data_IF_440201039459
#
_entry.id   IF_440201039459
#
_cell.length_a   1.000
_cell.length_b   1.000
_cell.length_c   1.000
_cell.angle_alpha   90.00
_cell.angle_beta   90.00
_cell.angle_gamma   90.00
#
_symmetry.space_group_name_H-M   'P 1'
#
loop_
_entity.id
_entity.type
_entity.pdbx_description
1 polymer ?
#
# COMPACT_ATOMS: atom_id res chain seq x y z
N UNK A 1 -14.93 8.86 -5.67
CA UNK A 1 -14.77 7.66 -6.18
C UNK A 1 -14.29 6.62 -5.49
N UNK A 2 -15.32 5.76 -4.56
CA UNK A 2 -14.59 4.62 -3.76
C UNK A 2 -13.91 3.88 -4.32
N UNK A 3 -13.75 3.49 -5.59
CA UNK A 3 -12.80 2.46 -5.68
C UNK A 3 -11.38 2.98 -6.05
N UNK A 4 -11.65 4.41 -6.86
CA UNK A 4 -10.15 4.94 -6.65
C UNK A 4 -9.86 5.30 -4.93
N UNK A 5 -10.53 5.41 -3.93
CA UNK A 5 -10.23 5.14 -2.38
C UNK A 5 -9.50 4.28 -1.92
N UNK A 6 -9.88 3.06 -2.68
CA UNK A 6 -9.86 1.33 -2.56
C UNK A 6 -8.14 1.93 -3.05
N UNK A 7 -8.05 1.63 -4.61
CA UNK A 7 -6.38 1.89 -4.71
C UNK A 7 -5.38 2.84 -4.05
N UNK A 8 -5.66 4.06 -3.71
CA UNK A 8 -5.21 4.83 -2.94
C UNK A 8 -4.71 3.78 -1.21
N UNK A 9 -5.76 3.73 -0.76
CA UNK A 9 -5.25 2.62 0.48
C UNK A 9 -4.57 1.55 0.01
N UNK A 10 -5.02 0.90 -0.88
CA UNK A 10 -4.25 -0.28 -0.70
C UNK A 10 -2.15 0.30 -1.22
N UNK A 11 -2.46 1.38 -1.86
CA UNK A 11 -0.63 1.31 -2.12
C UNK A 11 -0.22 1.62 -1.01
N UNK A 12 -1.56 2.57 -0.04
CA UNK A 12 -0.25 3.59 1.20
C UNK A 12 -0.08 2.23 2.38
N UNK A 13 -1.21 1.61 2.56
CA UNK A 13 -1.15 0.33 3.63
C UNK A 13 -0.30 -0.68 3.17
N UNK A 14 -0.78 -1.37 2.07
CA UNK A 14 0.08 -2.47 1.89
C UNK A 14 1.51 -2.49 1.01
N UNK A 15 1.84 -1.16 0.82
CA UNK A 15 3.27 -1.00 0.18
C UNK A 15 3.13 -1.53 -1.61
N UNK A 16 1.91 -1.94 -2.09
CA UNK A 16 2.22 -2.85 -2.89
C UNK A 16 2.80 -1.74 -4.33
N UNK A 17 3.09 -1.96 -5.57
CA UNK A 17 3.49 -1.39 -6.53
C UNK A 17 2.40 -1.15 -7.40
N UNK A 18 1.76 -0.01 -7.91
CA UNK A 18 1.21 0.25 -8.61
C UNK A 18 0.77 -0.86 -9.96
N UNK A 19 1.91 -1.60 -10.44
CA UNK A 19 1.76 -2.25 -11.40
C UNK A 19 1.81 -3.58 -11.00
N UNK A 20 2.15 -4.32 -9.55
CA UNK A 20 1.85 -5.62 -9.06
C UNK A 20 -0.07 -5.35 -8.57
N UNK A 21 -0.48 -4.00 -8.13
CA UNK A 21 -1.67 -3.44 -7.96
C UNK A 21 -2.97 -4.34 -9.00
N UNK A 22 -2.24 -4.21 -10.28
CA UNK A 22 -3.20 -3.81 -11.66
C UNK A 22 -2.78 -5.54 -11.91
N UNK A 23 -2.29 -6.58 -11.12
CA UNK A 23 -2.28 -7.34 -11.54
C UNK A 23 -3.17 -8.76 -10.14
N UNK A 24 -3.85 -7.16 -9.16
CA UNK A 24 -4.26 -8.32 -8.01
C UNK A 24 -6.01 -8.76 -8.56
N UNK A 25 -6.18 -10.11 -7.92
CA UNK A 25 -7.65 -10.65 -8.43
C UNK A 25 -8.15 -10.27 -6.71
N UNK A 26 -9.36 -10.95 -7.43
CA UNK A 26 -10.13 -10.42 -6.04
C UNK A 26 -10.13 -11.88 -5.20
N UNK A 27 -9.12 -13.09 -5.69
CA UNK A 27 -9.65 -14.42 -4.84
C UNK A 27 -7.96 -14.42 -4.46
N UNK A 28 -7.07 -13.49 -4.69
CA UNK A 28 -6.03 -12.90 -4.18
C UNK A 28 -6.25 -12.36 -2.53
N UNK A 29 -7.46 -12.28 -1.94
CA UNK A 29 -7.70 -11.56 -1.00
C UNK A 29 -8.16 -12.79 -0.09
N UNK A 30 -7.30 -13.28 1.17
CA UNK A 30 -7.80 -13.53 2.26
C UNK A 30 -8.44 -12.76 3.43
N UNK A 31 -9.85 -12.77 3.84
CA UNK A 31 -10.56 -12.23 5.10
C UNK A 31 -10.07 -12.53 5.95
N UNK A 32 -10.00 -13.94 6.02
CA UNK A 32 -9.61 -14.98 7.10
C UNK A 32 -8.37 -15.07 8.07
N UNK A 33 -7.42 -14.44 6.78
CA UNK A 33 -5.67 -14.32 7.27
C UNK A 33 -5.82 -12.55 7.37
N UNK A 34 -6.29 -11.99 7.11
CA UNK A 34 -6.18 -10.08 6.62
C UNK A 34 -5.35 -9.79 5.83
N UNK A 35 -4.73 -10.86 4.48
CA UNK A 35 -3.56 -10.73 3.80
C UNK A 35 -3.81 -10.45 2.28
N UNK A 36 -3.26 -10.31 1.83
CA UNK A 36 -3.43 -10.51 0.12
C UNK A 36 -1.77 -11.06 -0.23
N UNK A 37 -2.32 -11.77 -1.42
CA UNK A 37 -0.89 -12.34 -1.98
C UNK A 37 -0.99 -11.80 -3.70
N UNK A 38 0.62 -11.52 -3.81
CA UNK A 38 1.17 -10.69 -4.80
C UNK A 38 2.23 -12.26 -5.28
N UNK A 39 1.68 -12.34 -6.59
CA UNK A 39 2.62 -13.88 -7.50
C UNK A 39 3.93 -12.85 -7.80
N UNK A 40 5.17 -13.90 -7.64
CA UNK A 40 6.29 -13.76 -7.99
C UNK A 40 6.04 -13.39 -9.75
N UNK A 41 5.07 -13.54 -10.46
CA UNK A 41 5.11 -13.12 -11.91
C UNK A 41 4.97 -12.12 -12.21
N UNK A 42 4.12 -11.12 -10.94
CA UNK A 42 4.02 -9.69 -11.73
C UNK A 42 5.21 -8.61 -10.64
N UNK A 43 5.77 -9.55 -9.57
CA UNK A 43 6.37 -9.07 -8.23
C UNK A 43 7.82 -8.63 -9.10
N UNK A 44 8.17 -7.63 -8.86
CA UNK A 44 9.26 -7.12 -9.01
C UNK A 44 10.79 -7.35 -8.43
N UNK A 45 10.55 -8.45 -7.04
CA UNK A 45 11.59 -8.86 -6.66
C UNK A 45 11.46 -10.70 -7.23
N UNK A 46 10.47 -10.73 -7.79
CA UNK A 46 10.53 -12.59 -8.18
C UNK A 46 10.19 -13.32 -7.48
N UNK A 47 9.71 -12.73 -6.12
CA UNK A 47 8.85 -13.71 -5.18
C UNK A 47 7.80 -13.47 -4.86
N UNK A 48 6.80 -14.53 -4.45
CA UNK A 48 5.35 -15.20 -3.76
C UNK A 48 5.62 -14.25 -2.61
N UNK A 49 4.53 -13.85 -1.89
CA UNK A 49 4.26 -12.69 -0.79
C UNK A 49 3.02 -12.41 -0.66
N UNK A 50 2.66 -12.35 1.01
CA UNK A 50 1.36 -12.26 1.59
C UNK A 50 2.02 -11.34 2.20
N UNK A 51 0.65 -10.33 1.82
CA UNK A 51 1.12 -8.53 2.79
C UNK A 51 -0.15 -8.51 3.63
N UNK A 52 0.04 -7.86 4.44
CA UNK A 52 -0.94 -7.66 5.70
C UNK A 52 -2.14 -6.55 4.89
N UNK A 53 -2.99 -6.58 5.59
CA UNK A 53 -4.30 -6.34 5.06
C UNK A 53 -5.19 -4.97 6.01
N UNK A 54 -5.09 -4.14 5.95
CA UNK A 54 -5.48 -2.83 7.17
C UNK A 54 -7.26 -2.99 7.29
N UNK A 55 -7.56 -3.37 8.79
CA UNK A 55 -8.99 -3.47 8.54
C UNK A 55 -9.93 -2.53 8.16
N UNK A 56 -9.59 -1.19 7.72
CA UNK A 56 -9.82 -0.22 6.94
C UNK A 56 -10.07 -0.83 5.51
N UNK A 57 -9.31 -1.44 5.13
CA UNK A 57 -9.34 -1.60 3.60
C UNK A 57 -10.54 -2.84 3.50
N UNK A 58 -10.48 -3.64 4.47
CA UNK A 58 -11.04 -4.64 4.37
C UNK A 58 -12.70 -4.35 4.27
N UNK A 59 -12.70 -3.11 5.21
CA UNK A 59 -14.60 -2.49 5.33
C UNK A 59 -14.82 -2.22 3.92
N UNK A 60 -13.76 -1.77 3.31
CA UNK A 60 -14.18 -0.74 2.88
C UNK A 60 -14.48 -1.50 1.36
N UNK A 61 -13.99 -2.79 0.94
CA UNK A 61 -14.15 -3.86 -0.24
C UNK A 61 -15.52 -4.69 0.05
N UNK A 62 -15.92 -4.61 1.58
CA UNK A 62 -16.99 -5.02 2.36
C UNK A 62 -18.24 -4.27 1.50
N UNK A 63 -17.95 -3.13 1.90
CA UNK A 63 -18.95 -1.51 1.73
C UNK A 63 -19.07 -1.73 0.16
N UNK A 64 -17.87 -2.12 -0.96
CA UNK A 64 -17.88 -1.85 -2.51
C UNK A 64 -18.33 -3.57 -2.84
N UNK A 65 -18.58 -4.70 -2.08
CA UNK A 65 -19.85 -5.66 -2.19
C UNK A 65 -18.02 -6.44 -3.46
N UNK A 66 -17.32 -5.98 -3.44
CA UNK A 66 -15.50 -6.63 -3.79
C UNK A 66 -15.94 -8.09 -3.84
N UNK A 67 -16.53 -8.61 -2.72
CA UNK A 67 -16.47 -10.36 -2.88
C UNK A 67 -17.49 -10.74 -3.59
N UNK A 68 -19.02 -10.14 -4.20
CA UNK A 68 -19.85 -10.82 -4.59
C UNK A 68 -19.12 -11.40 -6.51
N UNK A 69 -17.86 -10.09 -6.55
CA UNK A 69 -17.48 -10.93 -7.94
C UNK A 69 -16.54 -12.14 -8.22
N UNK A 70 -16.20 -12.73 -9.19
CA UNK A 70 -15.96 -14.36 -9.49
C UNK A 70 -14.30 -13.83 -8.62
N UNK A 71 -13.91 -14.61 -8.67
CA UNK A 71 -12.33 -15.16 -7.72
C UNK A 71 -11.20 -14.64 -8.74
N UNK A 72 -11.50 -15.39 -9.86
CA UNK A 72 -10.80 -14.82 -11.31
C UNK A 72 -10.48 -13.48 -11.85
N UNK A 73 -11.30 -12.33 -11.24
CA UNK A 73 -11.75 -11.14 -11.90
C UNK A 73 -10.20 -10.35 -11.34
N UNK A 74 -9.88 -9.19 -11.96
CA UNK A 74 -8.99 -8.41 -11.76
C UNK A 74 -9.86 -7.25 -10.74
N UNK A 75 -8.92 -7.11 -9.36
CA UNK A 75 -9.64 -6.64 -7.99
C UNK A 75 -9.68 -4.94 -9.09
N UNK A 76 -8.66 -4.30 -9.85
CA UNK A 76 -8.61 -3.04 -10.09
C UNK A 76 -8.75 -3.34 -12.08
N UNK A 77 -9.36 -3.74 -12.19
CA UNK A 77 -10.28 -4.19 -13.85
C UNK A 77 -10.47 -2.78 -14.75
N UNK A 78 -10.93 -2.33 -15.64
CA UNK A 78 -11.22 -1.31 -16.78
C UNK A 78 -11.98 -0.22 -15.49
N UNK A 79 -11.51 0.63 -15.96
CA UNK A 79 -12.18 1.58 -14.80
C UNK A 79 -12.16 1.89 -13.36
N UNK A 80 -11.63 0.93 -13.04
CA UNK A 80 -10.69 0.71 -11.47
C UNK A 80 -12.20 -0.69 -11.02
N UNK A 81 -12.82 -0.93 -11.55
CA UNK A 81 -13.85 -1.71 -11.17
C UNK A 81 -13.51 -3.65 -11.42
N UNK A 82 -13.97 -4.18 -10.26
CA UNK A 82 -13.75 -5.47 -10.65
C UNK A 82 -13.97 -6.36 -11.89
N UNK A 83 -13.20 -6.93 -12.91
CA UNK A 83 -13.66 -7.24 -14.38
C UNK A 83 -12.42 -8.25 -14.64
N UNK A 84 -12.64 -8.88 -15.49
CA UNK A 84 -12.42 -9.93 -15.98
C UNK A 84 -10.79 -10.01 -16.99
N UNK A 85 -11.05 -8.26 -17.86
CA UNK A 85 -10.16 -7.47 -18.17
C UNK A 85 -9.04 -7.32 -16.73
N UNK A 86 -7.94 -7.09 -17.16
CA UNK A 86 -7.24 -6.27 -16.61
C UNK A 86 -6.52 -5.05 -16.57
N UNK A 87 -7.14 -4.11 -15.66
CA UNK A 87 -6.89 -2.69 -15.94
C UNK A 87 -4.97 -2.16 -16.26
N UNK A 88 -5.31 -1.41 -17.10
CA UNK A 88 -3.81 -1.10 -16.98
C UNK A 88 -3.28 -0.04 -15.73
N UNK A 89 -2.13 -0.16 -15.04
CA UNK A 89 -1.60 0.41 -13.86
C UNK A 89 -1.52 2.32 -14.58
N UNK A 90 -1.68 2.33 -15.73
CA UNK A 90 -1.62 4.24 -15.79
C UNK A 90 -2.83 4.78 -14.88
N UNK A 91 -4.16 3.90 -14.96
CA UNK A 91 -5.21 4.36 -14.71
C UNK A 91 -5.31 5.27 -13.29
N UNK A 92 -4.17 4.82 -12.45
CA UNK A 92 -4.13 4.89 -10.89
C UNK A 92 -3.62 6.52 -11.18
N UNK A 93 -2.88 6.81 -12.09
CA UNK A 93 -1.83 7.78 -12.33
C UNK A 93 -2.76 9.24 -12.65
N UNK A 94 -3.61 8.88 -13.51
CA UNK A 94 -5.21 9.45 -14.48
C UNK A 94 -5.68 9.91 -13.30
N UNK A 95 -6.25 9.22 -12.67
CA UNK A 95 -7.30 9.60 -11.60
C UNK A 95 -6.36 10.15 -10.75
N UNK A 96 -5.21 9.91 -10.62
CA UNK A 96 -4.28 11.07 -9.26
C UNK A 96 -3.98 12.30 -9.73
N UNK A 97 -3.92 12.47 -11.19
CA UNK A 97 -3.47 13.71 -11.66
C UNK A 97 -5.14 14.68 -12.00
N UNK A 98 -5.91 13.98 -12.33
CA UNK A 98 -7.63 14.60 -11.76
C UNK A 98 -7.33 15.14 -10.67
N UNK A 99 -7.68 14.43 -9.55
CA UNK A 99 -7.65 14.67 -7.77
C UNK A 99 -6.99 15.52 -8.09
N UNK A 100 -5.38 15.75 -7.99
CA UNK A 100 -4.53 16.72 -8.11
C UNK A 100 -4.63 18.50 -8.74
N UNK A 101 -5.13 18.22 -9.29
CA UNK A 101 -5.50 19.46 -10.37
C UNK A 101 -6.52 20.08 -9.64
N UNK A 102 -8.09 19.27 -9.14
CA UNK A 102 -8.98 19.90 -8.28
C UNK A 102 -8.48 20.42 -7.15
N UNK A 103 -7.52 19.81 -6.74
CA UNK A 103 -7.21 19.87 -4.62
C UNK A 103 -5.94 20.91 -5.18
N UNK A 104 -5.36 21.39 -6.12
CA UNK A 104 -4.11 22.37 -6.44
C UNK A 104 -3.18 22.05 -5.95
N UNK A 105 -3.01 20.54 -5.87
CA UNK A 105 -1.43 20.01 -5.08
C UNK A 105 -0.49 20.03 -6.31
N UNK A 106 0.58 19.87 -5.80
CA UNK A 106 1.96 20.21 -6.28
C UNK A 106 2.28 18.49 -7.35
N UNK A 107 2.94 18.98 -8.55
CA UNK A 107 2.91 18.26 -9.56
C UNK A 107 4.25 17.00 -8.52
N UNK A 108 4.77 17.90 -7.74
CA UNK A 108 6.05 16.62 -6.72
C UNK A 108 5.09 15.63 -6.05
N UNK A 109 3.42 15.86 -6.07
CA UNK A 109 2.77 14.51 -5.18
C UNK A 109 1.88 13.49 -6.72
N UNK A 110 3.01 12.40 -6.70
CA UNK A 110 2.72 11.32 -7.19
C UNK A 110 1.52 10.04 -6.90
N UNK A 111 1.41 9.68 -7.49
CA UNK A 111 0.06 8.22 -6.78
C UNK A 111 1.01 7.22 -6.13
N UNK A 112 2.42 7.45 -6.49
CA UNK A 112 3.09 7.01 -6.39
C UNK A 112 4.10 7.23 -4.48
N UNK A 113 3.82 8.37 -4.60
CA UNK A 113 4.28 8.79 -2.97
C UNK A 113 3.29 8.60 -1.79
N UNK A 114 1.96 8.06 -2.44
CA UNK A 114 1.52 7.03 -1.31
C UNK A 114 2.14 6.21 -0.56
N UNK A 115 3.12 5.69 -1.62
CA UNK A 115 3.90 4.07 -1.03
C UNK A 115 4.65 4.72 -0.19
N UNK A 116 5.51 5.43 -0.13
CA UNK A 116 7.02 6.34 0.22
C UNK A 116 6.14 6.73 1.81
N UNK A 117 5.17 7.70 1.43
CA UNK A 117 4.68 7.93 2.62
C UNK A 117 4.21 7.00 3.63
N UNK A 118 3.51 5.79 3.14
CA UNK A 118 3.08 4.70 3.49
C UNK A 118 4.83 3.87 4.81
N UNK A 119 5.56 4.24 3.75
CA UNK A 119 6.31 3.24 3.96
C UNK A 119 7.29 4.03 5.43
N UNK A 120 6.97 5.77 5.45
CA UNK A 120 8.29 6.54 6.44
C UNK A 120 6.94 6.31 7.50
N UNK A 121 5.96 6.17 7.37
CA UNK A 121 4.69 6.05 8.86
C UNK A 121 4.78 4.87 9.16
N UNK A 122 4.78 3.62 8.32
CA UNK A 122 4.76 2.78 8.90
C UNK A 122 6.21 2.43 9.57
N UNK A 123 7.13 3.02 8.92
CA UNK A 123 8.51 2.60 9.98
C UNK A 123 8.42 3.54 10.98
N UNK A 124 7.55 4.38 11.07
CA UNK A 124 8.12 5.51 12.16
C UNK A 124 7.17 5.02 13.91
N UNK A 125 5.98 3.91 13.37
CA UNK A 125 5.04 3.36 14.00
C UNK A 125 4.98 2.22 14.79
N UNK A 126 5.87 1.43 13.90
CA UNK A 126 5.86 -0.02 14.09
C UNK A 126 7.73 -0.40 14.04
N UNK A 127 8.65 0.52 13.65
CA UNK A 127 9.83 -0.06 13.18
C UNK A 127 10.29 -0.19 11.85
N UNK A 128 11.31 0.47 11.52
CA UNK A 128 12.27 -0.40 9.91
C UNK A 128 12.16 -1.18 9.49
N UNK A 129 12.49 -2.07 10.38
CA UNK A 129 12.29 -4.18 9.75
C UNK A 129 10.65 -4.51 9.28
N UNK A 130 9.90 -3.64 9.72
CA UNK A 130 8.70 -3.80 9.79
C UNK A 130 8.03 -3.02 8.63
N UNK A 131 8.96 -2.21 8.53
CA UNK A 131 8.07 -0.96 6.79
C UNK A 131 8.61 -1.74 6.02
N UNK A 132 10.18 -2.61 6.22
CA UNK A 132 11.12 -3.08 5.46
C UNK A 132 9.88 -4.63 4.45
N UNK A 133 10.11 -4.90 5.43
CA UNK A 133 9.26 -6.19 5.39
C UNK A 133 7.54 -6.71 4.85
N UNK A 134 6.70 -5.47 4.97
CA UNK A 134 5.81 -4.50 4.20
C UNK A 134 5.84 -4.58 2.90
N UNK A 135 7.04 -3.79 3.01
CA UNK A 135 7.66 -3.03 1.49
C UNK A 135 7.92 -4.01 0.22
N UNK A 136 8.32 -5.20 1.04
CA UNK A 136 9.08 -6.17 0.86
C UNK A 136 10.45 -5.89 -0.34
N UNK A 137 10.98 -4.65 0.31
CA UNK A 137 12.65 -4.39 0.10
C UNK A 137 13.39 -5.78 0.58
N UNK A 138 14.22 -6.53 -0.29
CA UNK A 138 15.61 -6.91 -0.05
C UNK A 138 16.46 -6.37 1.04
N UNK A 139 16.47 -5.08 1.03
CA UNK A 139 17.94 -4.70 1.70
C UNK A 139 17.14 -3.02 2.64
N UNK A 140 17.22 -3.32 3.99
CA UNK A 140 16.70 -2.07 5.19
C UNK A 140 17.49 -0.89 4.37
N UNK A 141 18.43 -0.87 2.99
CA UNK A 141 19.38 0.19 3.36
C UNK A 141 18.02 1.05 2.10
N UNK A 142 17.41 0.35 1.46
CA UNK A 142 16.41 1.15 0.51
C UNK A 142 15.10 1.75 1.46
N UNK A 143 14.79 1.13 2.11
CA UNK A 143 13.66 1.48 3.30
C UNK A 143 13.77 2.83 3.97
N UNK A 144 15.22 2.89 4.21
CA UNK A 144 16.03 4.14 5.02
C UNK A 144 16.02 5.27 4.09
N UNK A 145 16.24 4.93 2.79
CA UNK A 145 16.07 6.17 1.96
C UNK A 145 14.56 7.09 2.01
N UNK A 146 13.74 6.34 2.35
CA UNK A 146 12.41 6.78 2.77
C UNK A 146 12.31 7.42 3.66
N UNK A 147 12.70 7.22 4.50
CA UNK A 147 13.00 7.82 6.38
C UNK A 147 13.91 8.96 6.01
N UNK A 148 14.63 9.40 5.60
CA UNK A 148 15.97 10.15 5.65
C UNK A 148 15.29 11.05 4.93
N UNK A 149 14.92 10.97 3.30
CA UNK A 149 14.49 12.07 2.37
C UNK A 149 13.23 13.14 3.42
N UNK A 150 13.15 12.68 4.39
CA UNK A 150 11.94 13.71 5.12
C UNK A 150 12.42 14.37 7.09
N UNK A 151 14.17 14.24 6.98
CA UNK A 151 14.61 14.80 8.36
C UNK A 151 14.27 13.48 9.29
N UNK A 152 15.83 13.86 9.91
CA UNK A 152 15.58 12.92 11.16
C UNK A 152 15.14 13.20 12.39
N UNK A 153 13.98 12.20 12.68
CA UNK A 153 13.24 12.10 13.48
C UNK A 153 14.01 12.39 14.65
N UNK A 154 14.05 13.05 15.73
CA UNK A 154 14.86 12.91 16.79
C UNK A 154 14.08 11.81 17.81
N UNK A 155 14.63 10.80 18.02
CA UNK A 155 13.38 10.04 18.83
C UNK A 155 14.47 10.18 20.51
N UNK A 156 13.99 10.84 21.55
CA UNK A 156 14.07 10.69 22.42
C UNK A 156 13.48 9.89 23.10
N UNK A 157 14.61 8.67 23.69
CA UNK A 157 14.15 7.49 24.57
C UNK A 157 13.79 7.89 25.52
N UNK A 158 12.23 8.48 25.85
CA UNK A 158 11.44 8.20 27.19
C UNK A 158 11.49 6.85 27.88
N UNK A 159 12.57 6.40 28.90
CA UNK A 159 12.41 5.34 29.33
C UNK A 159 11.56 6.12 30.44
N UNK A 160 10.28 5.93 30.67
CA UNK A 160 9.32 5.83 31.55
C UNK A 160 9.71 4.58 32.80
N UNK A 161 11.13 4.26 32.76
CA UNK A 161 11.72 3.30 33.36
C UNK A 161 11.53 4.28 35.02
N UNK A 162 11.14 4.05 35.76
CA UNK A 162 11.49 4.52 37.43
C UNK A 162 13.02 4.20 37.50
N UNK A 163 14.22 4.57 37.09
CA UNK A 163 15.82 4.47 37.76
C UNK A 163 15.72 5.32 39.09
N UNK A 164 15.95 4.80 39.91
CA UNK A 164 15.41 4.80 41.53
C UNK A 164 16.80 5.17 41.84
N UNK A 165 17.41 6.60 41.93
CA UNK A 165 19.05 6.45 42.26
C UNK A 165 18.89 6.31 43.68
N UNK A 166 19.46 5.21 44.23
CA UNK A 166 20.12 5.44 45.58
C UNK A 166 21.01 6.29 45.74
#
# INVERSE_FOLDING_TARGET
DKLFLLACMMQYYTLIRPTELSYLKVGDISLRNQTVFVSKDFSKNHKDAEVGLNRAIIKLMIDLNIFNYPSDFYLFGRSLKPNKERGNADQFNKRWQKMRKVLKWDNCYQFYSLKDSGIRDLANAQGVVVARDQARHSDISTTNKYIQKHGVQKSTLDFDGNIVYD
#
